data_IF_065302132936
#
_entry.id   IF_065302132936
#
_cell.length_a   1.000
_cell.length_b   1.000
_cell.length_c   1.000
_cell.angle_alpha   90.00
_cell.angle_beta   90.00
_cell.angle_gamma   90.00
#
_symmetry.space_group_name_H-M   'P 1'
#
loop_
_entity.id
_entity.type
_entity.pdbx_description
1 polymer ?
#
# COMPACT_ATOMS: atom_id res chain seq x y z
N UNK A 1 0.39 15.39 18.94
CA UNK A 1 0.48 15.02 17.65
C UNK A 1 1.89 14.50 17.18
N UNK A 2 2.05 13.53 16.61
CA UNK A 2 2.92 12.94 15.69
C UNK A 2 3.78 13.82 15.44
N UNK A 3 5.20 14.16 15.12
CA UNK A 3 5.55 15.28 14.75
C UNK A 3 6.71 14.72 13.56
N UNK A 4 6.92 13.63 13.18
CA UNK A 4 8.01 13.47 12.30
C UNK A 4 7.75 11.74 12.20
N UNK A 5 8.76 10.97 11.35
CA UNK A 5 8.82 9.70 11.07
C UNK A 5 9.12 8.93 12.27
N UNK A 6 9.88 9.37 12.81
CA UNK A 6 10.48 8.56 13.96
C UNK A 6 9.83 8.51 15.27
N UNK A 7 8.88 9.70 15.23
CA UNK A 7 7.76 9.79 15.90
C UNK A 7 6.21 8.96 16.03
N UNK A 8 6.44 8.76 14.39
CA UNK A 8 5.08 7.78 13.75
C UNK A 8 5.12 5.88 13.94
N UNK A 9 6.94 5.92 13.95
CA UNK A 9 7.22 4.47 14.24
C UNK A 9 7.33 4.30 15.74
N UNK A 10 7.10 4.96 16.75
CA UNK A 10 6.98 4.99 17.83
C UNK A 10 5.40 4.50 18.36
N UNK A 11 5.55 3.43 18.98
CA UNK A 11 4.46 2.65 19.56
C UNK A 11 3.57 3.40 20.48
N UNK A 12 5.25 4.11 21.12
CA UNK A 12 4.56 4.95 22.68
C UNK A 12 3.90 6.39 21.91
N UNK A 13 4.02 6.77 20.99
CA UNK A 13 4.03 8.23 20.46
C UNK A 13 2.28 8.10 19.87
N UNK A 14 1.97 6.88 19.41
CA UNK A 14 0.97 6.24 18.28
C UNK A 14 -0.46 6.23 19.64
N UNK A 15 0.19 5.50 20.60
CA UNK A 15 -0.97 5.03 21.76
C UNK A 15 -0.87 6.37 22.91
N UNK A 16 -0.21 7.59 22.64
CA UNK A 16 -0.32 8.83 23.75
C UNK A 16 -1.37 9.39 22.68
N UNK A 17 -1.28 9.69 21.47
CA UNK A 17 -1.83 9.93 20.58
C UNK A 17 -3.57 10.22 20.44
N UNK A 18 -3.61 8.16 20.40
CA UNK A 18 -4.77 7.90 20.64
C UNK A 18 -5.70 7.73 21.43
N UNK A 19 -4.91 7.81 23.04
CA UNK A 19 -5.43 8.36 24.20
C UNK A 19 -5.98 9.74 24.12
N UNK A 20 -5.31 10.81 23.96
CA UNK A 20 -5.28 12.45 23.92
C UNK A 20 -6.61 12.32 22.61
N UNK A 21 -6.65 11.82 21.63
CA UNK A 21 -7.87 11.53 20.72
C UNK A 21 -9.11 11.23 21.62
N UNK A 22 -9.50 10.05 22.16
CA UNK A 22 -10.11 9.48 23.13
C UNK A 22 -10.63 10.49 24.38
N UNK A 23 -9.47 10.70 25.24
CA UNK A 23 -10.34 11.46 26.00
C UNK A 23 -9.97 12.45 26.70
N UNK A 24 -9.48 13.43 25.14
CA UNK A 24 -9.80 14.84 25.45
C UNK A 24 -9.86 15.39 24.15
N UNK A 25 -10.28 14.96 22.91
CA UNK A 25 -10.99 15.78 21.80
C UNK A 25 -12.09 14.82 21.84
N UNK A 26 -12.30 13.60 21.45
CA UNK A 26 -13.84 13.22 21.20
C UNK A 26 -14.80 13.54 22.74
N UNK A 27 -14.42 13.84 24.10
CA UNK A 27 -15.11 14.08 25.28
C UNK A 27 -15.47 15.93 25.07
N UNK A 28 -14.82 16.72 24.45
CA UNK A 28 -15.26 17.61 24.08
C UNK A 28 -16.06 18.54 23.09
N UNK A 29 -16.45 17.47 22.22
CA UNK A 29 -17.27 17.63 21.20
C UNK A 29 -18.83 17.94 21.90
N UNK A 30 -19.33 19.53 21.48
CA UNK A 30 -20.57 19.44 21.97
C UNK A 30 -21.45 19.47 20.46
N UNK A 31 -22.74 19.21 20.15
CA UNK A 31 -23.50 18.90 18.97
C UNK A 31 -24.28 20.59 18.95
N UNK A 32 -24.04 20.79 17.77
CA UNK A 32 -23.67 20.21 16.76
C UNK A 32 -22.28 20.70 16.55
N UNK A 33 -21.72 19.32 15.99
CA UNK A 33 -19.80 19.20 15.85
C UNK A 33 -19.99 19.14 14.66
N UNK A 34 -18.68 19.48 13.73
CA UNK A 34 -18.13 18.90 12.41
C UNK A 34 -16.24 18.54 12.66
N UNK A 35 -16.06 17.19 12.16
CA UNK A 35 -14.51 16.90 12.88
C UNK A 35 -13.71 17.10 11.64
N UNK A 36 -12.89 17.78 10.73
CA UNK A 36 -11.99 17.26 10.19
C UNK A 36 -10.54 16.79 10.43
N UNK A 37 -9.99 15.96 10.47
CA UNK A 37 -8.70 15.41 10.36
C UNK A 37 -7.97 15.31 9.23
N UNK A 38 -7.05 15.90 9.57
CA UNK A 38 -5.76 16.45 8.37
C UNK A 38 -4.35 15.93 8.67
N UNK A 39 -3.66 14.71 8.35
CA UNK A 39 -2.79 14.58 8.62
C UNK A 39 -1.92 13.46 7.34
N UNK A 40 -0.11 13.61 7.46
CA UNK A 40 0.20 13.10 6.97
C UNK A 40 0.31 11.75 7.08
N UNK A 41 -0.08 10.43 6.32
CA UNK A 41 -0.05 8.79 6.30
C UNK A 41 1.13 8.50 6.58
N UNK A 42 1.97 7.91 7.44
CA UNK A 42 3.38 7.77 7.93
C UNK A 42 3.34 5.90 8.22
N UNK A 43 1.94 5.50 8.78
CA UNK A 43 2.03 4.03 9.57
C UNK A 43 0.31 3.85 9.83
N UNK A 44 0.91 2.54 9.37
CA UNK A 44 -0.70 1.82 9.14
C UNK A 44 -2.06 2.29 10.52
N UNK A 45 -1.11 1.99 11.63
CA UNK A 45 -1.77 2.20 12.69
C UNK A 45 -1.35 3.76 13.43
N UNK A 46 -1.41 4.59 12.83
CA UNK A 46 -1.84 6.21 12.67
C UNK A 46 -2.96 6.38 13.27
N UNK A 47 -3.38 7.53 13.76
CA UNK A 47 -4.66 8.20 14.40
C UNK A 47 -5.49 8.17 13.11
N UNK A 48 -5.50 8.17 11.79
CA UNK A 48 -6.17 8.07 10.81
C UNK A 48 -6.42 6.47 10.67
N UNK A 49 -5.73 5.47 10.57
CA UNK A 49 -5.85 4.13 10.66
C UNK A 49 -6.41 3.68 11.80
N UNK A 50 -7.00 4.32 12.96
CA UNK A 50 -7.37 3.74 13.82
C UNK A 50 -8.45 4.50 13.62
N UNK A 51 -8.74 5.41 13.30
CA UNK A 51 -10.18 6.04 13.18
C UNK A 51 -10.83 5.11 11.93
N UNK A 52 -10.07 4.54 11.35
CA UNK A 52 -10.69 3.67 10.10
C UNK A 52 -10.75 2.42 10.45
N UNK A 53 -10.33 1.92 11.41
CA UNK A 53 -10.69 0.47 11.71
C UNK A 53 -11.80 0.35 12.95
N UNK A 54 -12.49 -0.70 11.97
CA UNK A 54 -13.54 -1.28 13.27
C UNK A 54 -13.12 -1.57 14.20
N UNK A 55 -11.90 -2.37 14.67
CA UNK A 55 -11.84 -2.43 15.88
C UNK A 55 -11.09 -1.50 16.96
N UNK A 56 -10.92 -0.61 16.31
CA UNK A 56 -10.61 0.68 17.17
C UNK A 56 -11.49 2.09 17.35
N UNK A 57 -12.30 1.70 16.39
CA UNK A 57 -13.07 3.00 16.34
C UNK A 57 -14.67 2.04 15.95
N UNK A 58 -15.67 1.80 16.74
CA UNK A 58 -16.71 1.26 16.25
C UNK A 58 -18.41 2.01 15.55
N UNK A 59 -17.15 3.72 15.21
CA UNK A 59 -18.21 4.50 14.63
C UNK A 59 -17.46 5.05 13.10
N UNK A 60 -17.05 3.89 12.48
CA UNK A 60 -16.04 4.02 11.36
C UNK A 60 -17.39 4.96 10.40
N UNK A 61 -18.43 4.58 10.35
CA UNK A 61 -19.90 4.72 9.42
C UNK A 61 -19.32 6.10 9.35
N UNK A 62 -19.69 6.84 9.91
CA UNK A 62 -19.58 8.16 10.52
C UNK A 62 -18.26 8.85 9.64
N UNK A 63 -17.50 8.69 9.16
CA UNK A 63 -16.59 9.19 8.16
C UNK A 63 -16.13 9.24 7.50
N UNK A 64 -16.23 10.22 6.45
CA UNK A 64 -16.03 10.03 5.06
C UNK A 64 -14.56 10.43 4.56
N UNK A 65 -14.08 9.57 3.68
CA UNK A 65 -12.29 9.74 3.87
C UNK A 65 -12.44 10.37 2.24
N UNK A 66 -11.39 11.38 2.34
CA UNK A 66 -11.28 12.18 0.91
C UNK A 66 -9.70 12.24 0.75
N UNK A 67 -8.91 11.35 -0.16
CA UNK A 67 -7.75 10.69 -0.30
C UNK A 67 -7.10 11.68 -1.47
N UNK A 68 -6.21 12.49 -1.76
CA UNK A 68 -5.40 13.15 -2.69
C UNK A 68 -3.82 12.08 -3.34
N UNK A 69 -4.09 10.95 -3.71
CA UNK A 69 -3.04 10.34 -4.26
C UNK A 69 -2.13 11.26 -4.73
N UNK A 70 -1.05 10.83 -5.04
CA UNK A 70 -0.23 11.63 -6.08
C UNK A 70 -0.47 10.93 -7.53
N UNK A 71 -0.55 9.90 -7.67
CA UNK A 71 -1.83 9.29 -8.92
C UNK A 71 -2.74 8.82 -8.79
N UNK A 72 -3.91 9.22 -9.11
CA UNK A 72 -4.76 9.03 -9.05
C UNK A 72 -5.39 7.12 -9.05
N UNK A 73 -5.74 6.60 -8.11
CA UNK A 73 -5.91 5.14 -7.82
C UNK A 73 -7.74 4.53 -8.51
N UNK A 74 -8.11 5.76 -9.22
CA UNK A 74 -9.85 5.20 -9.10
C UNK A 74 -9.85 4.31 -10.27
N UNK A 75 -11.01 3.52 -10.62
CA UNK A 75 -11.16 2.48 -11.17
C UNK A 75 -11.27 2.86 -12.61
N UNK A 76 -11.25 1.94 -13.28
CA UNK A 76 -11.57 2.20 -14.95
C UNK A 76 -13.12 2.49 -14.83
N UNK A 77 -13.40 3.62 -15.79
CA UNK A 77 -14.31 4.47 -16.26
C UNK A 77 -15.07 4.94 -14.55
N UNK A 78 -14.28 5.49 -13.38
CA UNK A 78 -14.53 5.98 -13.09
C UNK A 78 -13.53 7.70 -12.71
N UNK A 79 -13.86 8.49 -11.57
CA UNK A 79 -12.54 9.62 -11.43
C UNK A 79 -13.01 9.48 -9.65
N UNK A 80 -11.44 10.28 -9.44
CA UNK A 80 -11.14 10.27 -8.10
C UNK A 80 -12.11 12.05 -7.60
N UNK A 81 -11.74 12.24 -6.26
CA UNK A 81 -12.33 13.18 -5.96
C UNK A 81 -12.82 14.80 -6.14
N UNK A 82 -11.64 14.55 -6.96
CA UNK A 82 -11.05 15.92 -7.96
C UNK A 82 -11.29 15.87 -9.45
N UNK A 83 -11.84 14.45 -10.53
CA UNK A 83 -12.10 13.96 -11.08
C UNK A 83 -11.18 13.68 -12.33
N UNK A 84 -9.73 13.03 -11.88
CA UNK A 84 -9.08 12.52 -12.07
C UNK A 84 -9.10 11.07 -12.44
N UNK A 85 -8.78 10.88 -13.80
CA UNK A 85 -8.85 9.34 -14.05
C UNK A 85 -7.73 8.62 -13.30
N UNK A 86 -7.76 7.38 -13.78
CA UNK A 86 -6.63 5.82 -13.46
C UNK A 86 -5.22 6.39 -14.20
N UNK A 87 -4.21 6.90 -12.88
CA UNK A 87 -3.12 7.47 -13.15
C UNK A 87 -2.83 8.35 -13.48
N UNK A 88 -3.84 9.74 -13.58
CA UNK A 88 -2.81 10.72 -13.87
C UNK A 88 -2.32 11.90 -12.39
N UNK A 89 -1.77 12.23 -12.81
CA UNK A 89 -0.72 12.98 -11.33
C UNK A 89 -1.55 14.29 -10.88
N UNK A 90 -1.59 14.49 -9.84
CA UNK A 90 -1.88 15.28 -8.92
C UNK A 90 -1.20 16.63 -8.73
N UNK A 91 -1.72 17.71 -10.01
CA UNK A 91 -0.65 19.09 -9.73
C UNK A 91 -0.77 19.83 -8.81
N UNK A 92 0.31 20.46 -8.85
CA UNK A 92 0.50 21.73 -8.07
C UNK A 92 -0.45 22.68 -7.91
N UNK A 93 -1.63 22.85 -6.97
CA UNK A 93 -2.49 24.23 -6.57
C UNK A 93 -1.31 25.17 -6.48
N UNK A 94 -0.16 25.37 -5.97
CA UNK A 94 0.43 26.49 -5.91
C UNK A 94 1.39 27.47 -7.00
N UNK A 95 1.33 26.32 -8.23
CA UNK A 95 1.76 27.05 -9.46
C UNK A 95 0.87 28.26 -10.04
N UNK A 96 1.59 29.02 -10.16
CA UNK A 96 0.77 30.62 -10.92
C UNK A 96 0.39 29.71 -12.37
N UNK A 97 1.21 29.18 -13.00
CA UNK A 97 0.18 28.56 -13.61
C UNK A 97 0.09 27.06 -13.60
N UNK A 98 -0.94 26.40 -14.44
CA UNK A 98 -1.03 25.53 -14.16
C UNK A 98 0.08 24.26 -14.59
N UNK A 99 0.22 23.58 -13.59
CA UNK A 99 1.16 22.07 -14.09
C UNK A 99 0.66 21.19 -15.04
N UNK A 100 1.75 21.50 -16.03
CA UNK A 100 1.25 20.04 -17.15
C UNK A 100 1.21 18.43 -16.75
N UNK A 101 0.85 17.76 -17.38
CA UNK A 101 0.54 16.47 -16.57
C UNK A 101 2.34 15.65 -16.81
N UNK A 102 2.28 16.23 -17.92
CA UNK A 102 3.69 15.95 -18.01
C UNK A 102 4.65 16.29 -16.92
N UNK A 103 5.04 17.72 -16.49
CA UNK A 103 5.57 18.01 -15.50
C UNK A 103 5.01 17.56 -14.55
N UNK A 104 3.69 17.61 -14.09
CA UNK A 104 3.64 16.54 -12.40
C UNK A 104 4.21 15.31 -12.38
N UNK A 105 4.00 14.15 -13.88
CA UNK A 105 4.68 13.09 -13.79
C UNK A 105 6.12 12.69 -13.74
N UNK A 106 6.99 13.84 -14.18
CA UNK A 106 8.27 14.06 -13.97
C UNK A 106 9.01 14.17 -12.38
N UNK A 107 8.20 15.04 -11.75
CA UNK A 107 8.07 15.68 -10.38
C UNK A 107 7.74 14.40 -9.61
N UNK A 108 6.55 13.77 -9.58
CA UNK A 108 6.21 12.47 -8.89
C UNK A 108 7.04 11.36 -8.89
N UNK A 109 7.40 11.35 -10.32
CA UNK A 109 8.53 10.05 -10.14
C UNK A 109 9.99 10.57 -10.08
N UNK A 110 10.58 11.73 -9.91
CA UNK A 110 12.00 11.90 -9.20
C UNK A 110 11.13 11.68 -7.77
N UNK A 111 10.43 12.29 -7.13
CA UNK A 111 10.25 12.07 -5.75
C UNK A 111 9.92 10.83 -5.67
N UNK A 112 9.63 9.33 -6.07
CA UNK A 112 9.55 8.48 -5.91
C UNK A 112 10.73 7.92 -5.94
N UNK A 113 11.39 8.07 -6.58
CA UNK A 113 12.81 7.45 -6.63
C UNK A 113 13.88 8.07 -6.17
N UNK A 114 13.81 9.54 -5.15
CA UNK A 114 14.26 9.59 -4.07
C UNK A 114 13.95 9.31 -2.64
N UNK A 115 12.33 9.25 -2.54
CA UNK A 115 12.18 8.31 -0.75
C UNK A 115 12.01 7.05 -0.58
N UNK A 116 11.82 6.57 -1.47
CA UNK A 116 12.08 4.95 -1.82
C UNK A 116 10.38 4.03 -1.80
N UNK A 117 10.49 3.27 -1.97
CA UNK A 117 8.33 3.09 -2.37
C UNK A 117 8.14 2.84 -0.96
N UNK A 118 8.15 2.54 0.30
CA UNK A 118 7.67 2.66 1.63
C UNK A 118 6.83 3.86 1.96
N UNK A 119 7.73 5.00 1.94
CA UNK A 119 8.03 5.99 2.11
C UNK A 119 7.25 7.09 0.92
N UNK A 120 6.96 6.38 -0.07
CA UNK A 120 6.22 6.41 -1.64
C UNK A 120 4.49 6.57 -1.19
N UNK A 121 4.04 4.75 -1.19
CA UNK A 121 3.29 4.74 -0.48
C UNK A 121 2.40 5.08 0.70
N UNK A 122 3.31 5.13 1.83
CA UNK A 122 2.64 5.57 2.94
C UNK A 122 1.95 7.16 2.79
N UNK A 123 2.91 8.41 2.26
CA UNK A 123 3.48 9.87 2.03
C UNK A 123 2.43 10.31 0.86
N UNK A 124 2.69 9.83 -0.22
CA UNK A 124 2.42 10.45 -1.41
C UNK A 124 1.03 9.47 -1.89
N UNK A 125 0.76 8.04 -1.96
CA UNK A 125 -0.02 7.50 -2.34
C UNK A 125 -1.24 7.11 -1.10
N UNK A 126 -1.03 7.42 0.21
CA UNK A 126 -1.40 7.47 1.15
C UNK A 126 -1.70 6.30 1.83
N UNK A 127 -1.12 5.47 1.31
CA UNK A 127 -1.56 3.75 1.86
C UNK A 127 -0.02 2.92 2.63
N UNK A 128 0.62 3.45 3.96
CA UNK A 128 0.90 3.29 4.44
C UNK A 128 0.81 1.19 4.63
N UNK A 129 1.82 0.66 4.48
CA UNK A 129 1.44 -0.51 5.17
C UNK A 129 2.68 -0.58 6.19
N UNK A 130 2.35 -1.89 6.80
CA UNK A 130 3.33 -2.79 8.30
C UNK A 130 4.52 -2.59 7.28
N UNK A 131 6.16 -2.16 8.30
CA UNK A 131 7.17 -2.67 8.07
C UNK A 131 7.33 -4.15 8.13
N UNK A 132 6.40 -4.76 8.83
CA UNK A 132 6.38 -6.34 8.80
C UNK A 132 5.26 -7.09 7.98
N UNK A 133 4.72 -6.61 7.04
CA UNK A 133 3.56 -6.78 6.61
C UNK A 133 4.23 -7.55 5.04
N UNK A 134 4.57 -8.66 4.88
CA UNK A 134 4.78 -10.16 4.05
C UNK A 134 6.00 -10.06 3.44
N UNK A 135 6.79 -10.04 3.98
CA UNK A 135 7.85 -10.44 3.58
C UNK A 135 8.07 -12.43 3.31
N UNK A 136 7.70 -12.21 1.78
CA UNK A 136 7.31 -13.97 1.56
C UNK A 136 9.06 -14.03 1.36
N UNK A 137 9.55 -14.92 2.27
CA UNK A 137 10.67 -15.05 2.80
C UNK A 137 11.30 -16.03 1.40
N UNK A 138 12.23 -15.24 0.55
CA UNK A 138 12.22 -15.79 -1.06
C UNK A 138 12.68 -17.55 -0.98
N UNK A 139 13.22 -17.77 0.07
CA UNK A 139 13.45 -19.65 0.30
C UNK A 139 12.32 -19.80 0.80
N UNK A 140 11.25 -19.58 1.06
CA UNK A 140 9.83 -20.05 1.21
C UNK A 140 9.29 -20.34 0.34
N UNK A 141 9.66 -19.45 -1.03
CA UNK A 141 8.72 -19.39 -2.40
C UNK A 141 9.21 -21.58 -3.16
N UNK A 142 7.79 -21.68 -3.34
CA UNK A 142 8.07 -22.75 -4.18
C UNK A 142 7.56 -22.09 -6.04
N UNK A 143 8.62 -22.73 -6.87
CA UNK A 143 8.79 -22.56 -8.78
C UNK A 143 8.22 -23.96 -9.51
N UNK A 144 7.02 -23.54 -10.01
CA UNK A 144 6.98 -24.30 -11.01
C UNK A 144 7.53 -24.34 -12.72
N UNK A 145 7.71 -25.20 -13.13
CA UNK A 145 8.58 -25.30 -14.76
C UNK A 145 7.37 -26.27 -15.45
N UNK A 146 6.68 -25.83 -16.71
CA UNK A 146 6.47 -26.71 -17.49
C UNK A 146 7.36 -27.52 -18.89
N UNK A 147 8.54 -27.14 -18.73
CA UNK A 147 9.36 -27.39 -19.79
C UNK A 147 10.59 -28.46 -18.64
N UNK A 148 10.70 -29.64 -19.02
CA UNK A 148 11.47 -30.67 -18.91
C UNK A 148 12.28 -30.24 -18.91
N UNK A 149 13.50 -29.85 -20.24
CA UNK A 149 14.63 -29.13 -20.23
C UNK A 149 14.75 -27.79 -19.33
N UNK A 150 14.38 -27.30 -18.85
CA UNK A 150 14.04 -26.18 -17.45
C UNK A 150 14.61 -26.73 -16.46
N UNK A 151 13.50 -27.67 -16.53
CA UNK A 151 13.73 -28.93 -14.76
C UNK A 151 15.31 -29.73 -14.92
N UNK A 152 15.81 -30.51 -15.65
CA UNK A 152 17.04 -30.95 -15.78
C UNK A 152 17.91 -30.33 -15.76
N UNK A 153 17.95 -29.13 -15.98
CA UNK A 153 19.37 -28.47 -15.98
C UNK A 153 19.36 -27.35 -15.12
N UNK A 154 18.62 -27.58 -13.73
CA UNK A 154 18.54 -27.33 -12.72
C UNK A 154 19.64 -28.27 -11.61
N UNK A 155 19.73 -27.60 -10.39
CA UNK A 155 20.95 -27.84 -9.58
C UNK A 155 19.88 -28.84 -8.43
N UNK A 156 20.36 -29.32 -7.41
CA UNK A 156 19.89 -30.06 -6.84
C UNK A 156 18.76 -29.50 -5.72
N UNK A 157 19.63 -27.81 -5.72
CA UNK A 157 18.76 -27.05 -4.37
C UNK A 157 17.54 -26.57 -5.25
N UNK A 158 17.83 -26.21 -6.16
CA UNK A 158 16.84 -25.71 -7.06
C UNK A 158 15.31 -26.41 -7.67
N UNK A 159 15.64 -27.76 -7.73
CA UNK A 159 15.15 -28.73 -8.02
C UNK A 159 14.48 -29.11 -6.47
N UNK A 160 14.94 -28.57 -5.48
CA UNK A 160 13.89 -29.31 -4.20
C UNK A 160 13.04 -28.08 -4.18
N UNK A 161 12.64 -26.84 -4.36
CA UNK A 161 12.49 -25.75 -4.38
C UNK A 161 11.82 -25.98 -6.08
N UNK A 162 11.23 -26.53 -6.88
CA UNK A 162 10.62 -26.13 -8.16
C UNK A 162 10.61 -27.14 -8.89
N UNK A 163 8.72 -27.37 -9.04
CA UNK A 163 7.98 -28.70 -9.16
C UNK A 163 7.87 -28.55 -10.77
N UNK A 164 8.12 -29.60 -11.65
CA UNK A 164 7.56 -30.12 -12.78
C UNK A 164 6.14 -30.34 -12.96
N UNK A 165 5.90 -29.46 -13.68
CA UNK A 165 4.10 -29.52 -14.08
C UNK A 165 4.14 -30.07 -15.28
N UNK A 166 3.78 -31.65 -15.31
CA UNK A 166 3.45 -32.15 -16.83
C UNK A 166 2.17 -31.44 -17.02
N UNK A 167 2.06 -31.50 -18.99
CA UNK A 167 1.00 -30.72 -18.94
C UNK A 167 -0.45 -31.03 -18.88
N UNK A 168 -0.72 -32.79 -18.30
CA UNK A 168 -1.97 -33.07 -17.70
C UNK A 168 -2.10 -32.25 -16.12
N UNK A 169 -1.44 -32.50 -15.56
CA UNK A 169 -1.10 -31.49 -14.13
C UNK A 169 -1.27 -30.30 -14.31
N UNK A 170 -0.82 -29.31 -15.39
CA UNK A 170 -0.95 -27.76 -15.50
C UNK A 170 -2.53 -27.71 -16.03
N UNK A 171 -2.85 -28.70 -16.97
CA UNK A 171 -4.33 -28.26 -17.20
C UNK A 171 -5.54 -28.63 -16.28
N UNK A 172 -4.88 -29.32 -15.50
CA UNK A 172 -6.02 -30.06 -14.06
C UNK A 172 -6.31 -28.66 -13.08
N UNK A 173 -4.95 -28.05 -12.77
CA UNK A 173 -4.74 -26.81 -11.59
C UNK A 173 -5.52 -25.49 -12.67
N UNK A 174 -4.79 -25.29 -13.65
CA UNK A 174 -6.03 -24.21 -14.46
C UNK A 174 -7.39 -24.04 -14.98
N UNK A 175 -7.61 -25.49 -14.52
CA UNK A 175 -9.28 -25.08 -15.23
C UNK A 175 -9.98 -24.51 -13.63
N UNK A 176 -11.05 -23.76 -14.39
CA UNK A 176 -11.50 -22.69 -13.37
C UNK A 176 -12.27 -23.51 -12.02
N UNK A 177 -12.61 -24.61 -11.91
CA UNK A 177 -13.22 -25.57 -10.57
C UNK A 177 -12.68 -25.92 -9.71
N UNK A 178 -11.20 -25.67 -9.98
CA UNK A 178 -10.16 -26.17 -8.37
C UNK A 178 -9.07 -25.44 -8.24
N UNK A 179 -9.27 -24.16 -8.60
CA UNK A 179 -8.75 -22.78 -7.88
C UNK A 179 -8.44 -21.35 -7.76
N UNK A 180 -8.18 -20.93 -6.93
CA UNK A 180 -8.11 -19.29 -7.10
C UNK A 180 -7.08 -18.77 -7.58
N UNK A 181 -6.45 -18.51 -8.36
CA UNK A 181 -5.60 -17.51 -9.41
C UNK A 181 -5.32 -16.21 -8.55
N UNK A 182 -4.67 -15.97 -7.72
CA UNK A 182 -4.23 -14.69 -7.44
C UNK A 182 -3.26 -13.84 -8.16
N UNK A 183 -3.22 -13.19 -9.06
CA UNK A 183 -2.00 -12.27 -9.47
C UNK A 183 -1.65 -10.79 -9.07
N UNK A 184 -0.56 -11.11 -8.23
CA UNK A 184 -0.22 -9.80 -7.83
C UNK A 184 1.20 -8.76 -8.33
N UNK A 185 0.71 -7.58 -8.91
CA UNK A 185 2.00 -6.67 -9.97
C UNK A 185 3.03 -6.22 -8.46
N UNK A 186 2.92 -6.33 -7.68
CA UNK A 186 3.18 -5.49 -6.42
C UNK A 186 4.22 -6.24 -5.32
N UNK A 187 4.37 -7.37 -5.91
CA UNK A 187 4.63 -8.12 -4.66
C UNK A 187 6.45 -7.42 -4.57
N UNK A 188 7.37 -7.32 -3.63
CA UNK A 188 8.49 -7.37 -3.25
C UNK A 188 9.52 -8.19 -2.99
N UNK A 189 10.16 -8.69 -3.88
CA UNK A 189 11.01 -10.07 -3.03
C UNK A 189 12.56 -9.97 -2.67
N UNK A 190 13.13 -9.92 -1.30
CA UNK A 190 14.30 -9.49 -0.76
C UNK A 190 14.79 -10.66 -0.96
N UNK A 191 15.98 -10.77 -2.24
CA UNK A 191 17.29 -11.76 -1.95
C UNK A 191 18.02 -11.43 -0.94
N UNK A 192 19.00 -12.59 -0.07
CA UNK A 192 19.75 -12.53 0.43
C UNK A 192 21.24 -13.06 0.02
N UNK A 193 22.03 -11.54 0.26
CA UNK A 193 23.31 -11.61 0.32
C UNK A 193 23.58 -10.95 -1.17
N UNK A 194 24.09 -9.86 -1.20
CA UNK A 194 24.02 -9.37 -2.40
C UNK A 194 23.44 -8.48 -3.67
N UNK A 195 22.39 -7.24 -3.29
CA UNK A 195 22.19 -6.33 -3.98
C UNK A 195 22.03 -5.38 -3.27
#
# INVERSE_FOLDING_TARGET
MVKDYAAAHSEDARNALWEWWQQNTLTRLEPPYLLIVVGTRWHEDDLIGRIKSPETNPRTDEWEHIIFPAFSTAAPGETDEIGRKQGEPLTSPLMEQVETTHAANKRWNAIRERVGSMAWEAQYMQRPAADTGGIIPIDKLKFFTTSENVYTNLTAAERERTTLLTPPQWQAITTPSQGIWVDSWDTAFKGGENS
#
